data_IF_368249384463
#
_entry.id   IF_368249384463
#
_cell.length_a   1.000
_cell.length_b   1.000
_cell.length_c   1.000
_cell.angle_alpha   90.00
_cell.angle_beta   90.00
_cell.angle_gamma   90.00
#
_symmetry.space_group_name_H-M   'P 1'
#
loop_
_entity.id
_entity.type
_entity.pdbx_description
1 polymer ?
#
# COMPACT_ATOMS: atom_id res chain seq x y z
N UNK A 1 25.99 17.02 19.78
CA UNK A 1 26.24 15.54 19.26
C UNK A 1 25.84 14.78 20.28
N UNK A 2 25.95 14.96 21.23
CA UNK A 2 25.01 14.37 22.70
C UNK A 2 23.30 14.13 22.36
N UNK A 3 22.55 15.27 21.46
CA UNK A 3 21.35 14.47 21.09
C UNK A 3 21.36 13.23 20.63
N UNK A 4 22.23 13.35 19.51
CA UNK A 4 21.74 12.34 18.68
C UNK A 4 21.83 10.66 19.15
N UNK A 5 23.04 10.56 20.00
CA UNK A 5 23.56 9.51 20.64
C UNK A 5 22.64 9.05 21.34
N UNK A 6 21.63 9.90 22.53
CA UNK A 6 20.73 9.97 23.58
C UNK A 6 19.23 9.22 22.62
N UNK A 7 18.96 10.27 21.13
CA UNK A 7 18.10 9.32 20.70
C UNK A 7 17.98 8.21 20.26
N UNK A 8 19.34 7.64 19.51
CA UNK A 8 19.35 6.22 19.52
C UNK A 8 19.61 5.69 20.37
N UNK A 9 19.72 5.65 21.24
CA UNK A 9 19.85 4.43 22.19
C UNK A 9 18.39 4.43 22.77
N UNK A 10 17.48 5.54 23.04
CA UNK A 10 16.03 5.43 23.78
C UNK A 10 15.05 4.43 22.36
N UNK A 11 15.76 4.46 20.82
CA UNK A 11 15.44 3.74 20.04
C UNK A 11 15.82 2.32 20.10
N UNK A 12 17.34 2.10 20.36
CA UNK A 12 17.35 0.74 20.69
C UNK A 12 16.72 -0.53 21.55
N UNK A 13 16.79 0.58 22.62
CA UNK A 13 15.89 0.37 24.06
C UNK A 13 14.64 -0.10 23.82
N UNK A 14 14.12 0.63 22.83
CA UNK A 14 12.53 0.64 22.63
C UNK A 14 12.19 -1.09 21.50
N UNK A 15 13.25 -0.59 20.42
CA UNK A 15 13.42 -1.33 19.80
C UNK A 15 13.89 -3.15 20.48
N UNK A 16 14.30 -3.38 21.45
CA UNK A 16 14.63 -3.79 22.19
C UNK A 16 13.13 -4.82 22.69
N UNK A 17 12.98 -4.14 23.79
CA UNK A 17 11.68 -4.43 24.29
C UNK A 17 10.27 -4.73 23.71
N UNK A 18 10.27 -4.21 22.52
CA UNK A 18 8.79 -4.29 21.31
C UNK A 18 9.49 -5.55 20.40
N UNK A 19 10.30 -5.91 20.37
CA UNK A 19 10.48 -7.65 19.69
C UNK A 19 9.67 -8.46 20.01
N UNK A 20 9.87 -8.96 21.54
CA UNK A 20 8.81 -9.77 21.61
C UNK A 20 7.30 -9.63 21.37
N UNK A 21 7.00 -8.51 21.51
CA UNK A 21 5.81 -7.79 21.21
C UNK A 21 5.34 -7.98 19.77
N UNK A 22 6.34 -7.87 19.21
CA UNK A 22 5.94 -7.05 17.66
C UNK A 22 5.83 -8.94 16.78
N UNK A 23 6.89 -9.61 17.58
CA UNK A 23 6.11 -11.37 17.16
C UNK A 23 4.49 -11.84 17.19
N UNK A 24 4.09 -11.63 18.36
CA UNK A 24 2.54 -11.59 18.77
C UNK A 24 1.49 -11.15 18.18
N UNK A 25 1.91 -9.47 17.93
CA UNK A 25 1.25 -8.50 17.19
C UNK A 25 0.95 -8.45 15.80
N UNK A 26 2.39 -9.67 15.09
CA UNK A 26 2.28 -9.56 13.75
C UNK A 26 1.58 -10.71 13.05
N UNK A 27 1.71 -11.90 13.98
CA UNK A 27 0.66 -12.79 14.27
C UNK A 27 -0.97 -12.73 13.55
N UNK A 28 -0.80 -11.72 15.13
CA UNK A 28 -2.87 -11.28 14.73
C UNK A 28 -3.10 -10.64 13.82
N UNK A 29 -2.22 -9.31 13.84
CA UNK A 29 -2.65 -8.40 12.44
C UNK A 29 -2.87 -9.24 11.22
N UNK A 30 -1.79 -9.80 10.88
CA UNK A 30 -1.22 -10.55 9.27
C UNK A 30 -2.65 -11.50 9.20
N UNK A 31 -2.49 -12.46 10.27
CA UNK A 31 -3.91 -13.33 10.05
C UNK A 31 -4.95 -12.86 9.97
N UNK A 32 -5.67 -11.50 10.81
CA UNK A 32 -6.64 -11.07 10.61
C UNK A 32 -7.10 -10.05 8.89
N UNK A 33 -5.84 -9.64 8.80
CA UNK A 33 -5.44 -8.96 7.11
C UNK A 33 -5.40 -10.20 5.99
N UNK A 34 -5.24 -11.10 6.45
CA UNK A 34 -5.35 -12.13 5.38
C UNK A 34 -6.71 -12.29 5.22
N UNK A 35 -7.51 -12.60 6.22
CA UNK A 35 -8.88 -12.54 6.13
C UNK A 35 -9.33 -11.87 5.38
N UNK A 36 -9.35 -10.62 5.84
CA UNK A 36 -9.95 -9.65 5.04
C UNK A 36 -10.28 -9.33 3.96
N UNK A 37 -8.73 -9.53 3.58
CA UNK A 37 -8.20 -9.22 1.80
C UNK A 37 -8.50 -10.22 1.17
N UNK A 38 -8.69 -11.88 1.85
CA UNK A 38 -9.90 -13.27 0.69
C UNK A 38 -11.29 -12.38 0.75
N UNK A 39 -11.73 -11.67 2.23
CA UNK A 39 -13.14 -11.88 1.50
C UNK A 39 -13.02 -10.60 0.73
N UNK A 40 -12.16 -9.69 0.49
CA UNK A 40 -12.08 -8.43 -0.29
C UNK A 40 -12.16 -9.54 -1.85
N UNK A 41 -11.37 -9.93 -1.86
CA UNK A 41 -10.61 -10.85 -3.32
C UNK A 41 -12.37 -11.57 -3.63
N UNK A 42 -13.01 -12.28 -2.96
CA UNK A 42 -14.16 -13.04 -3.23
C UNK A 42 -15.65 -12.18 -3.31
N UNK A 43 -15.50 -10.75 -2.63
CA UNK A 43 -16.64 -9.97 -3.01
C UNK A 43 -16.47 -9.08 -4.29
N UNK A 44 -15.29 -8.69 -4.35
CA UNK A 44 -15.25 -7.87 -5.72
C UNK A 44 -14.86 -8.65 -7.00
N UNK A 45 -14.32 -9.91 -6.91
CA UNK A 45 -14.33 -11.01 -8.30
C UNK A 45 -15.95 -11.63 -8.04
N UNK A 46 -17.01 -11.47 -7.39
CA UNK A 46 -18.43 -11.65 -8.12
C UNK A 46 -18.85 -11.07 -9.17
N UNK A 47 -19.47 -12.05 -10.32
CA UNK A 47 -19.83 -11.81 -11.33
C UNK A 47 -20.62 -10.36 -11.32
N UNK A 48 -21.90 -10.34 -10.33
CA UNK A 48 -22.74 -8.77 -10.42
C UNK A 48 -21.94 -8.07 -10.55
N UNK A 49 -21.07 -7.80 -10.13
CA UNK A 49 -20.49 -6.20 -9.32
C UNK A 49 -18.76 -6.36 -10.59
N UNK A 50 -18.91 -7.08 -11.24
CA UNK A 50 -18.03 -7.25 -12.10
C UNK A 50 -17.34 -5.49 -13.00
N UNK A 51 -16.37 -5.42 -12.68
CA UNK A 51 -15.95 -3.96 -13.43
C UNK A 51 -14.05 -3.64 -13.36
N UNK A 52 -13.69 -2.90 -13.84
CA UNK A 52 -12.53 -2.34 -14.06
C UNK A 52 -12.08 -2.05 -12.94
N UNK A 53 -12.41 -1.16 -12.07
CA UNK A 53 -12.39 -0.81 -10.27
C UNK A 53 -12.22 -1.54 -9.73
N UNK A 54 -12.80 -2.60 -10.14
CA UNK A 54 -13.27 -3.75 -8.82
C UNK A 54 -12.27 -4.73 -8.92
N UNK A 55 -11.62 -4.82 -10.35
CA UNK A 55 -10.60 -5.80 -10.62
C UNK A 55 -9.20 -5.25 -10.24
N UNK A 56 -8.82 -4.07 -10.22
CA UNK A 56 -7.89 -3.76 -9.55
C UNK A 56 -8.33 -3.58 -8.06
N UNK A 57 -8.81 -3.38 -7.35
CA UNK A 57 -9.48 -3.90 -5.91
C UNK A 57 -9.28 -4.74 -5.48
N UNK A 58 -9.49 -6.44 -6.21
CA UNK A 58 -8.92 -7.00 -5.91
C UNK A 58 -7.35 -7.97 -6.17
N UNK A 59 -6.96 -7.23 -7.37
CA UNK A 59 -5.61 -7.53 -7.27
C UNK A 59 -4.53 -7.01 -6.52
N UNK A 60 -5.13 -5.27 -5.94
CA UNK A 60 -4.76 -4.78 -4.63
C UNK A 60 -4.45 -5.69 -3.49
N UNK A 61 -6.10 -6.24 -3.20
CA UNK A 61 -6.02 -7.02 -1.92
C UNK A 61 -5.42 -8.57 -2.00
N UNK A 62 -4.72 -8.57 -2.88
CA UNK A 62 -4.28 -9.97 -3.76
C UNK A 62 -2.60 -9.52 -3.22
N UNK A 63 -2.45 -8.57 -3.69
CA UNK A 63 -0.37 -8.17 -3.48
C UNK A 63 -0.64 -7.72 -1.42
N UNK A 64 -1.60 -7.23 -1.08
CA UNK A 64 -2.01 -7.12 0.25
C UNK A 64 -1.86 -8.65 1.01
N UNK A 65 -2.32 -8.99 0.44
CA UNK A 65 -2.44 -10.59 1.15
C UNK A 65 -1.16 -11.32 1.23
N UNK A 66 -0.28 -11.51 0.43
CA UNK A 66 0.93 -11.91 -0.18
C UNK A 66 2.31 -11.19 0.44
N UNK A 67 1.62 -9.95 0.86
CA UNK A 67 2.61 -8.96 1.51
C UNK A 67 2.68 -9.48 3.04
N UNK A 68 1.23 -9.69 3.67
CA UNK A 68 1.32 -10.12 5.22
C UNK A 68 1.66 -11.50 4.92
N UNK A 69 1.67 -13.04 4.45
CA UNK A 69 2.13 -14.15 4.27
C UNK A 69 3.27 -13.76 4.43
N UNK A 70 4.18 -13.13 3.33
CA UNK A 70 5.60 -12.74 3.60
C UNK A 70 6.24 -12.27 4.58
N UNK A 71 5.34 -11.12 5.57
CA UNK A 71 5.81 -11.04 6.62
C UNK A 71 5.42 -12.07 7.90
N UNK A 72 4.83 -13.10 7.81
CA UNK A 72 4.68 -13.77 8.66
C UNK A 72 5.63 -14.89 8.70
N UNK A 73 6.53 -15.25 7.32
CA UNK A 73 7.22 -15.91 6.75
C UNK A 73 8.75 -15.16 7.38
N UNK A 74 8.84 -13.89 7.24
CA UNK A 74 9.61 -13.46 8.16
C UNK A 74 9.87 -13.60 9.37
N UNK A 75 8.37 -12.96 10.04
CA UNK A 75 8.56 -13.32 11.72
C UNK A 75 8.80 -14.92 12.23
N UNK A 76 8.64 -15.93 11.31
CA UNK A 76 9.40 -17.00 11.64
C UNK A 76 10.55 -17.57 11.61
N UNK A 77 11.47 -16.78 10.37
CA UNK A 77 12.72 -17.06 10.19
C UNK A 77 13.20 -16.21 11.27
N UNK A 78 13.09 -15.32 11.67
CA UNK A 78 13.58 -14.50 12.71
C UNK A 78 13.33 -14.68 14.18
N UNK A 79 11.78 -15.56 14.48
CA UNK A 79 12.23 -16.62 15.90
C UNK A 79 13.01 -17.73 16.25
N UNK A 80 13.66 -18.08 15.06
CA UNK A 80 14.86 -18.45 14.96
C UNK A 80 15.86 -18.02 15.68
N UNK A 81 16.37 -18.27 16.59
CA UNK A 81 17.31 -17.00 17.42
C UNK A 81 18.49 -16.81 16.70
N UNK A 82 18.84 -16.31 15.71
CA UNK A 82 20.05 -16.40 14.76
C UNK A 82 20.25 -14.47 14.78
N UNK A 83 19.99 -13.47 15.17
CA UNK A 83 20.11 -12.40 15.10
C UNK A 83 20.41 -12.02 13.97
N UNK A 84 21.06 -11.31 13.50
CA UNK A 84 21.34 -10.51 12.03
C UNK A 84 21.96 -11.71 11.75
N UNK A 85 22.74 -12.34 11.89
CA UNK A 85 23.73 -13.63 11.61
C UNK A 85 23.04 -14.65 11.12
N UNK A 86 22.87 -15.67 9.93
CA UNK A 86 22.74 -17.22 9.60
C UNK A 86 23.75 -18.01 9.86
N UNK A 87 23.21 -19.16 10.35
CA UNK A 87 24.05 -20.32 10.27
C UNK A 87 24.59 -21.11 9.17
N UNK A 88 23.71 -21.00 8.29
CA UNK A 88 23.98 -21.67 6.81
C UNK A 88 23.85 -20.61 5.47
N UNK A 89 24.86 -20.77 4.88
CA UNK A 89 24.64 -19.83 3.55
C UNK A 89 23.97 -20.10 2.78
N UNK A 90 22.92 -20.96 2.74
CA UNK A 90 21.70 -21.55 2.19
C UNK A 90 20.51 -20.76 2.84
N UNK A 91 20.24 -20.89 4.24
CA UNK A 91 19.42 -20.17 5.04
C UNK A 91 19.76 -18.38 4.74
N UNK A 92 20.95 -18.22 4.66
CA UNK A 92 21.00 -16.46 4.70
C UNK A 92 20.37 -16.03 2.78
N UNK A 93 20.41 -16.68 2.00
CA UNK A 93 19.81 -16.88 0.49
C UNK A 93 18.18 -17.03 1.09
N UNK A 94 17.83 -17.66 1.48
CA UNK A 94 16.70 -17.96 1.53
C UNK A 94 15.59 -16.95 2.26
N UNK A 95 16.38 -16.45 3.35
CA UNK A 95 16.00 -15.27 4.07
C UNK A 95 15.97 -13.75 2.71
N UNK A 96 16.95 -14.13 1.98
CA UNK A 96 17.00 -12.87 1.15
C UNK A 96 16.37 -12.99 -0.01
N UNK A 97 16.19 -14.25 -0.53
CA UNK A 97 14.80 -14.84 -1.42
C UNK A 97 12.99 -13.58 -1.26
N UNK A 98 13.42 -14.55 0.24
CA UNK A 98 11.77 -13.98 0.85
C UNK A 98 11.90 -12.11 1.37
N UNK A 99 12.51 -11.90 1.74
CA UNK A 99 12.86 -10.00 1.20
C UNK A 99 12.65 -9.61 0.42
N UNK A 100 13.10 -10.11 -1.01
CA UNK A 100 13.35 -9.77 -1.95
C UNK A 100 11.89 -10.16 -2.88
N UNK A 101 11.49 -10.83 -2.74
CA UNK A 101 9.85 -11.31 -3.18
C UNK A 101 8.96 -10.41 -2.25
N UNK A 102 8.65 -10.19 -0.98
CA UNK A 102 8.19 -9.22 -0.25
C UNK A 102 8.72 -7.61 -0.46
N UNK A 103 9.43 -7.35 -1.02
CA UNK A 103 9.81 -6.00 -1.87
C UNK A 103 9.25 -5.67 -2.94
N UNK A 104 9.21 -6.65 -3.81
CA UNK A 104 8.48 -7.15 -5.26
C UNK A 104 7.30 -6.76 -5.03
N UNK A 105 6.76 -7.67 -4.24
CA UNK A 105 5.04 -7.47 -3.69
C UNK A 105 4.40 -6.48 -3.12
N UNK A 106 5.29 -5.91 -2.33
CA UNK A 106 5.07 -4.21 -1.79
C UNK A 106 5.19 -3.13 -2.82
N UNK A 107 6.05 -3.11 -3.55
CA UNK A 107 5.94 -2.58 -5.09
C UNK A 107 4.94 -2.54 -5.86
N UNK A 108 4.08 -3.99 -5.99
CA UNK A 108 3.15 -4.32 -7.02
C UNK A 108 1.70 -3.56 -5.85
N UNK A 109 1.68 -3.61 -4.62
CA UNK A 109 0.78 -3.36 -4.19
C UNK A 109 0.47 -1.73 -4.29
N UNK A 110 1.66 -1.21 -3.74
CA UNK A 110 2.28 0.61 -3.57
C UNK A 110 1.84 1.10 -5.27
N UNK A 111 1.76 0.32 -6.39
CA UNK A 111 1.41 0.93 -7.65
C UNK A 111 0.14 0.66 -7.98
N UNK A 112 -0.40 -0.32 -7.58
CA UNK A 112 -1.93 -0.70 -7.83
C UNK A 112 -2.41 0.54 -7.25
N UNK A 113 -2.40 0.75 -5.89
CA UNK A 113 -3.11 1.89 -5.02
C UNK A 113 -3.31 2.84 -6.11
N UNK A 114 -2.14 3.40 -6.27
CA UNK A 114 -2.15 4.31 -7.61
C UNK A 114 -2.67 4.82 -8.71
N UNK A 115 -2.64 3.28 -9.47
CA UNK A 115 -3.57 2.94 -10.44
C UNK A 115 -5.04 3.34 -9.70
N UNK A 116 -5.56 2.31 -8.94
CA UNK A 116 -6.71 2.24 -8.32
C UNK A 116 -7.67 3.97 -8.18
N UNK A 117 -6.49 4.56 -7.34
CA UNK A 117 -6.45 6.00 -7.39
C UNK A 117 -6.83 7.07 -8.35
N UNK A 118 -6.11 6.65 -9.51
CA UNK A 118 -6.28 7.23 -10.59
C UNK A 118 -7.47 6.89 -11.49
N UNK A 119 -8.01 5.43 -11.47
CA UNK A 119 -9.26 5.09 -12.18
C UNK A 119 -10.51 5.99 -11.31
N UNK A 120 -10.06 5.94 -9.74
CA UNK A 120 -11.64 6.59 -8.90
C UNK A 120 -11.19 8.19 -9.12
N UNK A 121 -10.29 8.65 -9.82
CA UNK A 121 -10.20 10.34 -9.91
C UNK A 121 -10.87 10.52 -11.42
N UNK A 122 -10.56 9.69 -12.58
CA UNK A 122 -11.50 9.80 -14.16
C UNK A 122 -12.71 9.16 -13.26
N UNK A 123 -13.84 8.69 -12.73
CA UNK A 123 -14.81 7.99 -12.29
C UNK A 123 -15.44 9.35 -11.97
N UNK A 124 -14.75 10.01 -10.79
CA UNK A 124 -15.19 11.22 -10.44
C UNK A 124 -15.55 12.43 -11.74
N UNK A 125 -14.46 12.64 -11.96
CA UNK A 125 -14.06 13.99 -13.03
C UNK A 125 -15.14 13.63 -14.04
N UNK A 126 -15.58 12.39 -14.58
CA UNK A 126 -15.72 12.49 -15.85
C UNK A 126 -17.46 11.59 -15.94
N UNK A 127 -17.76 11.27 -14.69
CA UNK A 127 -19.31 10.67 -14.06
C UNK A 127 -19.23 9.40 -15.04
N UNK A 128 -20.56 9.28 -16.13
CA UNK A 128 -20.88 8.52 -17.02
C UNK A 128 -19.99 8.57 -18.11
N UNK A 129 -19.43 9.39 -18.53
CA UNK A 129 -18.45 9.47 -19.90
C UNK A 129 -16.96 8.17 -19.05
N UNK A 130 -16.82 8.31 -17.69
CA UNK A 130 -15.52 7.26 -17.08
C UNK A 130 -15.79 5.66 -18.13
N UNK A 131 -17.31 5.57 -17.83
CA UNK A 131 -16.70 4.15 -17.99
C UNK A 131 -16.35 3.38 -19.47
N UNK A 132 -16.64 4.58 -20.43
CA UNK A 132 -16.21 4.51 -21.93
C UNK A 132 -14.25 4.70 -21.83
N UNK A 133 -13.97 5.29 -20.78
CA UNK A 133 -12.06 5.65 -20.60
C UNK A 133 -11.24 4.55 -19.45
N UNK A 134 -12.09 4.12 -18.46
CA UNK A 134 -12.16 2.87 -17.57
C UNK A 134 -12.48 1.71 -18.02
N UNK A 135 -11.64 0.67 -19.32
CA UNK A 135 -12.18 -0.06 -19.59
C UNK A 135 -11.19 -1.28 -19.11
N UNK A 136 -11.52 -2.59 -18.93
CA UNK A 136 -11.10 -3.46 -18.47
C UNK A 136 -9.89 -4.14 -19.31
N UNK A 137 -10.08 -3.56 -20.68
CA UNK A 137 -8.29 -3.44 -21.24
C UNK A 137 -7.49 -2.86 -20.60
N UNK A 138 -7.49 -1.54 -20.16
CA UNK A 138 -6.81 -0.71 -19.89
C UNK A 138 -6.57 -1.50 -18.42
N UNK A 139 -7.72 -1.67 -17.22
CA UNK A 139 -7.47 -1.91 -15.95
C UNK A 139 -6.02 -3.12 -16.10
N UNK A 140 -6.30 -4.58 -16.93
CA UNK A 140 -5.32 -5.73 -17.08
C UNK A 140 -3.97 -4.66 -17.55
N UNK A 141 -3.73 -4.13 -18.89
CA UNK A 141 -2.46 -3.24 -19.31
C UNK A 141 -1.99 -3.12 -18.07
N UNK A 142 -2.82 -2.25 -17.20
CA UNK A 142 -2.23 -1.67 -16.04
C UNK A 142 -1.74 -2.47 -15.09
N UNK A 143 -2.68 -3.47 -14.52
CA UNK A 143 -1.55 -4.64 -13.77
C UNK A 143 -0.31 -5.17 -14.63
N UNK A 144 -0.37 -5.60 -15.77
CA UNK A 144 1.04 -6.17 -16.38
C UNK A 144 2.07 -4.91 -16.21
N UNK A 145 1.56 -3.01 -16.87
CA UNK A 145 2.56 -2.40 -16.36
C UNK A 145 3.64 -2.86 -15.31
N UNK A 146 2.45 -2.58 -13.82
CA UNK A 146 2.83 -2.46 -12.72
C UNK A 146 3.93 -3.65 -12.28
N UNK A 147 3.50 -5.10 -12.84
CA UNK A 147 4.01 -5.83 -12.63
C UNK A 147 5.16 -5.89 -12.98
N UNK A 148 5.61 -5.73 -14.53
CA UNK A 148 7.07 -5.31 -14.80
C UNK A 148 7.92 -4.48 -14.65
N UNK A 149 6.89 -2.70 -14.10
CA UNK A 149 8.06 -2.15 -13.60
C UNK A 149 8.33 -2.46 -11.83
N UNK A 150 7.57 -3.02 -11.43
CA UNK A 150 7.78 -3.63 -10.03
C UNK A 150 9.04 -4.36 -10.15
N UNK A 151 9.03 -5.40 -11.35
CA UNK A 151 10.20 -6.79 -11.32
C UNK A 151 11.29 -5.70 -11.80
N UNK A 152 11.42 -4.78 -12.83
CA UNK A 152 12.54 -3.86 -12.93
C UNK A 152 13.43 -3.51 -12.03
N UNK A 153 12.08 -2.53 -11.17
CA UNK A 153 12.89 -2.21 -9.78
C UNK A 153 13.00 -2.80 -8.95
N UNK A 154 12.55 -4.19 -8.38
CA UNK A 154 13.03 -5.29 -7.97
C UNK A 154 14.07 -5.66 -7.52
N UNK A 155 14.65 -6.11 -9.19
CA UNK A 155 15.91 -6.45 -9.03
C UNK A 155 17.24 -5.76 -8.73
N UNK A 156 17.04 -4.29 -8.30
CA UNK A 156 18.11 -3.48 -7.65
C UNK A 156 18.41 -4.07 -6.41
N UNK A 157 17.34 -4.49 -5.91
CA UNK A 157 17.75 -4.89 -4.07
C UNK A 157 18.22 -5.99 -4.53
N UNK A 158 18.15 -7.26 -5.15
CA UNK A 158 19.01 -8.45 -5.26
C UNK A 158 20.44 -8.50 -5.45
N UNK A 159 20.58 -7.21 -6.46
CA UNK A 159 22.09 -7.19 -6.96
C UNK A 159 23.14 -5.93 -5.60
N UNK A 160 22.28 -5.34 -4.93
CA UNK A 160 22.76 -4.72 -3.56
C UNK A 160 23.23 -5.53 -2.74
N UNK A 161 22.27 -6.31 -2.30
CA UNK A 161 22.67 -7.48 -1.23
C UNK A 161 23.23 -8.17 -1.36
N UNK A 162 24.51 -8.25 -0.26
CA UNK A 162 25.72 -9.83 -0.81
C UNK A 162 25.42 -10.60 0.54
N UNK A 163 25.78 -11.99 0.63
CA UNK A 163 25.50 -12.35 1.70
C UNK A 163 27.41 -12.65 1.97
N UNK A 164 27.67 -12.30 2.91
CA UNK A 164 29.18 -12.26 3.38
C UNK A 164 29.39 -13.43 5.07
N UNK A 165 30.42 -14.31 5.08
CA UNK A 165 30.65 -14.63 5.73
C UNK A 165 31.06 -13.90 6.84
N UNK A 166 30.99 -13.99 8.42
CA UNK A 166 31.50 -13.37 9.25
C UNK A 166 31.84 -14.59 10.15
N UNK A 167 33.13 -14.67 10.80
CA UNK A 167 33.79 -15.49 11.40
C UNK A 167 34.12 -15.04 12.89
N UNK A 168 33.49 -15.85 13.52
CA UNK A 168 33.65 -15.50 15.37
C UNK A 168 34.32 -16.76 15.03
N UNK A 169 35.82 -16.72 15.61
CA UNK A 169 36.83 -17.57 16.17
C UNK A 169 36.67 -19.20 16.10
N UNK A 170 35.13 -19.78 15.82
CA UNK A 170 34.82 -21.15 16.15
C UNK A 170 33.59 -21.62 15.12
N UNK A 171 33.02 -20.31 14.64
CA UNK A 171 31.81 -20.88 13.78
C UNK A 171 32.00 -19.61 12.61
N UNK A 172 31.48 -20.05 11.51
CA UNK A 172 31.36 -19.49 10.10
C UNK A 172 29.82 -19.15 10.40
N UNK A 173 29.46 -17.65 10.70
CA UNK A 173 27.89 -17.43 10.19
C UNK A 173 27.92 -16.38 9.15
N UNK A 174 26.80 -16.23 8.27
CA UNK A 174 26.68 -15.37 7.36
C UNK A 174 25.94 -14.40 7.95
N UNK A 175 26.27 -13.46 6.91
CA UNK A 175 25.31 -11.37 7.40
C UNK A 175 25.04 -11.37 5.67
N UNK A 176 23.47 -10.75 5.77
CA UNK A 176 23.25 -10.08 4.36
C UNK A 176 23.46 -8.66 4.82
N UNK A 177 24.18 -8.03 3.67
CA UNK A 177 24.88 -6.66 3.72
C UNK A 177 25.00 -6.05 2.50
N UNK A 178 24.50 -4.70 2.29
CA UNK A 178 24.27 -3.73 0.99
C UNK A 178 25.66 -3.87 0.86
N UNK A 179 26.11 -4.06 -0.36
CA UNK A 179 27.43 -3.74 -1.14
C UNK A 179 27.48 -2.37 -1.43
N UNK A 180 28.52 -1.71 -0.53
CA UNK A 180 29.15 -0.27 -0.48
C UNK A 180 29.27 0.17 -2.39
N UNK A 181 29.45 -0.69 -3.34
CA UNK A 181 29.13 -0.35 -4.56
C UNK A 181 28.27 0.07 -5.46
N UNK A 182 26.72 -0.57 -4.79
CA UNK A 182 25.73 -0.49 -5.05
C UNK A 182 24.70 0.61 -3.94
N UNK A 183 25.57 0.95 -3.38
CA UNK A 183 24.78 1.80 -2.35
C UNK A 183 23.54 3.08 -2.86
N UNK A 184 24.65 3.77 -3.62
CA UNK A 184 23.50 4.81 -4.23
C UNK A 184 22.32 4.59 -5.18
N UNK A 185 22.82 3.46 -5.82
CA UNK A 185 21.36 3.16 -6.62
C UNK A 185 20.41 2.44 -5.90
N UNK A 186 20.73 1.53 -4.59
CA UNK A 186 19.70 1.36 -3.79
C UNK A 186 18.93 2.35 -3.17
N UNK A 187 19.79 3.75 -2.58
CA UNK A 187 19.52 4.37 -2.15
C UNK A 187 18.50 5.38 -3.08
N UNK A 188 18.72 5.30 -4.23
CA UNK A 188 17.91 6.30 -5.43
C UNK A 188 16.50 4.97 -5.65
N UNK A 189 16.70 3.76 -6.09
CA UNK A 189 15.71 3.12 -6.56
C UNK A 189 14.52 3.00 -4.90
N UNK A 190 14.93 2.25 -3.90
CA UNK A 190 14.83 1.60 -2.83
C UNK A 190 13.89 3.45 -2.46
N UNK A 191 14.57 4.43 -2.10
CA UNK A 191 14.41 5.33 -1.04
C UNK A 191 13.21 6.29 -2.29
N UNK A 192 13.48 6.62 -3.41
CA UNK A 192 12.30 7.39 -4.34
C UNK A 192 11.42 7.18 -5.13
N UNK A 193 11.94 5.71 -5.77
CA UNK A 193 10.39 5.18 -7.13
C UNK A 193 9.93 4.51 -5.94
N UNK A 194 10.22 3.90 -4.54
CA UNK A 194 9.36 2.58 -3.79
C UNK A 194 8.61 3.22 -3.19
N UNK A 195 8.63 4.30 -2.57
CA UNK A 195 8.71 5.07 -1.08
C UNK A 195 8.03 6.28 -1.53
N UNK A 196 9.15 7.94 -2.31
CA UNK A 196 8.38 8.87 -2.48
C UNK A 196 7.76 9.20 -3.90
N UNK A 197 8.19 8.76 -4.38
CA UNK A 197 7.04 9.18 -5.95
C UNK A 197 5.71 8.53 -5.57
N UNK A 198 5.22 7.25 -5.23
CA UNK A 198 3.62 7.08 -5.45
C UNK A 198 3.02 7.37 -4.02
N UNK A 199 3.74 8.25 -3.01
CA UNK A 199 3.18 8.65 -1.80
C UNK A 199 2.66 10.44 -2.57
N UNK A 200 3.30 10.90 -3.49
CA UNK A 200 3.74 12.53 -3.67
C UNK A 200 2.16 12.17 -5.07
N UNK A 201 2.46 11.23 -5.53
CA UNK A 201 0.78 11.27 -6.49
C UNK A 201 0.04 10.71 -5.68
N UNK A 202 -0.35 9.97 -5.05
CA UNK A 202 -1.48 9.10 -3.82
C UNK A 202 -1.95 10.64 -3.60
N UNK A 203 -0.71 11.15 -2.56
CA UNK A 203 -1.37 12.73 -2.10
C UNK A 203 -1.70 13.77 -3.59
N UNK A 204 -1.45 13.85 -4.11
CA UNK A 204 -1.80 14.20 -5.53
C UNK A 204 -3.22 14.50 -6.02
N UNK A 205 -3.08 13.32 -6.27
CA UNK A 205 -4.77 12.53 -6.57
C UNK A 205 -5.70 12.34 -5.89
N UNK A 206 -5.61 12.12 -4.49
CA UNK A 206 -6.49 12.33 -3.13
C UNK A 206 -6.70 13.91 -2.83
N UNK A 207 -5.66 14.82 -3.02
CA UNK A 207 -5.91 16.54 -2.70
C UNK A 207 -6.82 17.00 -4.17
N UNK A 208 -6.83 16.46 -5.45
CA UNK A 208 -7.62 16.61 -6.47
C UNK A 208 -9.25 16.21 -5.94
N UNK A 209 -9.07 14.51 -5.89
CA UNK A 209 -10.33 14.33 -5.85
C UNK A 209 -11.26 14.58 -4.54
N UNK A 210 -10.73 15.11 -3.49
CA UNK A 210 -11.02 16.00 -2.59
C UNK A 210 -11.46 17.32 -3.14
N UNK A 211 -11.28 18.21 -3.41
CA UNK A 211 -11.55 19.62 -4.45
C UNK A 211 -12.76 19.25 -5.20
N UNK A 212 -12.34 18.27 -6.31
CA UNK A 212 -13.38 17.56 -7.06
C UNK A 212 -14.51 17.32 -6.59
N UNK A 213 -14.54 16.83 -5.33
CA UNK A 213 -15.77 16.50 -4.72
C UNK A 213 -16.67 17.86 -3.75
N UNK A 214 -15.89 18.56 -3.35
CA UNK A 214 -16.51 20.29 -2.54
C UNK A 214 -17.16 21.04 -3.70
N UNK A 215 -16.29 21.38 -5.01
CA UNK A 215 -16.99 21.63 -5.67
C UNK A 215 -18.17 21.16 -6.56
N UNK A 216 -18.09 20.26 -6.68
CA UNK A 216 -19.29 19.02 -6.70
C UNK A 216 -20.30 19.30 -5.83
N UNK A 217 -20.12 19.37 -4.46
CA UNK A 217 -21.22 19.41 -3.49
C UNK A 217 -21.60 20.73 -3.96
N UNK A 218 -20.36 21.97 -3.69
CA UNK A 218 -21.02 23.36 -3.89
C UNK A 218 -22.22 23.62 -4.86
N UNK A 219 -21.50 23.36 -5.74
CA UNK A 219 -23.16 23.26 -7.05
C UNK A 219 -24.21 22.90 -7.01
N UNK A 220 -24.19 21.05 -6.58
CA UNK A 220 -25.26 20.41 -6.05
C UNK A 220 -26.11 20.94 -4.45
N UNK A 221 -25.47 21.80 -3.92
CA UNK A 221 -25.94 22.79 -2.73
C UNK A 221 -26.93 23.93 -3.19
N UNK A 222 -25.94 24.42 -4.05
CA UNK A 222 -26.86 25.79 -4.77
C UNK A 222 -28.40 25.29 -5.43
N UNK A 223 -28.38 24.11 -6.43
CA UNK A 223 -29.20 23.65 -7.20
C UNK A 223 -30.33 22.85 -6.62
N UNK A 224 -30.00 22.54 -4.98
CA UNK A 224 -31.55 21.68 -4.43
C UNK A 224 -31.78 23.30 -3.88
N UNK A 225 -31.28 23.95 -3.10
CA UNK A 225 -31.96 25.62 -2.72
C UNK A 225 -32.44 26.09 -3.67
N UNK A 226 -32.37 26.54 -4.83
CA UNK A 226 -33.30 26.86 -5.88
C UNK A 226 -34.04 26.32 -6.19
N UNK A 227 -34.03 24.55 -6.50
CA UNK A 227 -35.21 23.59 -6.39
C UNK A 227 -36.47 23.66 -4.93
N UNK A 228 -35.61 23.34 -4.14
CA UNK A 228 -36.44 23.61 -3.23
C UNK A 228 -37.59 24.93 -2.75
N UNK A 229 -36.92 25.65 -3.40
CA UNK A 229 -37.37 26.98 -3.26
C UNK A 229 -38.68 27.13 -4.34
N UNK A 230 -38.31 26.26 -5.66
CA UNK A 230 -39.70 26.25 -6.40
C UNK A 230 -40.46 25.24 -6.43
N UNK A 231 -40.21 24.48 -5.85
CA UNK A 231 -41.53 23.54 -5.33
C UNK A 231 -41.36 22.80 -4.57
N UNK A 232 -41.98 23.66 -2.81
CA UNK A 232 -41.89 23.16 -1.79
C UNK A 232 -42.67 21.33 -1.43
N UNK A 233 -43.39 21.28 -2.14
CA UNK A 233 -44.67 20.30 -1.98
C UNK A 233 -44.02 18.92 -2.82
N UNK A 234 -43.42 19.13 -3.49
CA UNK A 234 -43.07 17.21 -4.09
C UNK A 234 -42.05 16.36 -3.71
N UNK A 235 -42.92 15.19 -3.62
CA UNK A 235 -42.59 13.97 -2.72
C UNK A 235 -41.70 13.41 -3.78
N UNK A 236 -42.12 13.54 -4.87
CA UNK A 236 -40.66 12.85 -5.92
C UNK A 236 -39.42 13.67 -5.98
N UNK A 237 -39.46 14.82 -5.74
CA UNK A 237 -38.43 15.33 -5.65
C UNK A 237 -37.25 15.09 -4.54
N UNK A 238 -38.43 15.29 -3.38
CA UNK A 238 -37.58 14.37 -1.78
C UNK A 238 -36.81 13.55 -1.75
N UNK A 239 -37.68 12.35 -2.52
CA UNK A 239 -37.25 11.26 -2.39
C UNK A 239 -36.21 10.68 -3.56
N UNK A 240 -36.07 11.55 -4.83
CA UNK A 240 -34.52 11.88 -5.57
C UNK A 240 -33.67 12.76 -4.69
N UNK A 241 -33.59 13.67 -3.97
CA UNK A 241 -32.58 14.19 -2.88
C UNK A 241 -32.13 13.11 -1.98
N UNK A 242 -32.74 12.24 -1.24
CA UNK A 242 -32.15 11.34 -0.04
C UNK A 242 -31.40 10.14 -1.18
N UNK A 243 -31.32 9.90 -2.32
CA UNK A 243 -31.04 8.91 -3.17
C UNK A 243 -29.58 9.56 -3.55
N UNK A 244 -29.52 10.89 -3.95
CA UNK A 244 -28.23 11.96 -4.37
C UNK A 244 -27.56 11.59 -3.23
N UNK A 245 -27.63 11.68 -1.61
CA UNK A 245 -27.48 12.05 -0.31
C UNK A 245 -26.69 10.62 0.30
N UNK A 246 -27.23 9.94 -0.42
CA UNK A 246 -26.56 8.21 -0.11
C UNK A 246 -25.50 8.14 -0.99
N UNK A 247 -25.90 8.44 -2.14
CA UNK A 247 -24.33 8.07 -3.27
C UNK A 247 -23.64 9.18 -2.79
N UNK A 248 -23.86 10.55 -2.22
CA UNK A 248 -22.88 11.41 -1.59
C UNK A 248 -21.88 10.72 -0.22
N UNK A 249 -22.84 10.07 0.52
CA UNK A 249 -22.28 9.40 2.07
C UNK A 249 -21.00 8.41 1.42
N UNK A 250 -21.89 7.38 0.73
CA UNK A 250 -20.67 6.74 -0.10
C UNK A 250 -19.34 7.11 -0.67
N UNK A 251 -19.59 8.33 -1.63
CA UNK A 251 -18.56 9.21 -2.34
C UNK A 251 -17.51 9.52 -0.77
N UNK A 252 -18.23 10.31 -0.32
CA UNK A 252 -16.93 10.72 0.96
C UNK A 252 -16.65 9.75 2.34
N UNK A 253 -17.08 8.81 2.14
CA UNK A 253 -16.58 7.54 2.87
C UNK A 253 -15.33 6.75 1.69
N UNK A 254 -15.75 6.52 0.65
CA UNK A 254 -14.25 6.23 -0.13
C UNK A 254 -13.14 7.14 -0.48
N UNK A 255 -13.57 8.61 -0.07
CA UNK A 255 -12.83 9.30 0.13
C UNK A 255 -11.76 9.31 1.39
N UNK A 256 -12.46 9.07 2.55
CA UNK A 256 -12.14 8.80 3.62
C UNK A 256 -11.47 7.70 4.07
N UNK A 257 -11.58 6.63 3.07
CA UNK A 257 -10.83 5.17 2.99
C UNK A 257 -9.27 5.60 2.67
N UNK A 258 -9.48 6.33 1.20
CA UNK A 258 -8.07 6.90 0.96
C UNK A 258 -7.02 7.51 1.39
N UNK A 259 -8.02 8.58 2.37
CA UNK A 259 -6.89 9.39 3.08
C UNK A 259 -6.49 8.65 4.06
N UNK A 260 -7.60 7.67 5.06
CA UNK A 260 -6.56 6.64 5.78
C UNK A 260 -5.84 5.96 5.37
N UNK A 261 -5.91 5.32 4.30
CA UNK A 261 -4.71 4.66 3.52
C UNK A 261 -3.17 5.72 3.45
N UNK A 262 -3.75 6.63 2.72
CA UNK A 262 -2.46 7.58 2.93
C UNK A 262 -1.62 7.80 4.47
N UNK A 263 -2.19 7.80 5.26
CA UNK A 263 -1.77 8.56 6.83
C UNK A 263 -1.38 7.04 7.09
N UNK A 264 -2.16 5.98 7.13
CA UNK A 264 -1.26 4.29 7.08
C UNK A 264 0.33 4.44 6.82
N UNK A 265 0.33 5.08 5.40
CA UNK A 265 1.03 4.71 4.89
C UNK A 265 2.34 5.19 4.95
N UNK A 266 1.93 6.49 5.48
CA UNK A 266 3.12 7.49 5.85
C UNK A 266 3.76 7.53 7.56
N UNK A 267 2.63 7.05 8.03
CA UNK A 267 3.00 5.85 9.54
C UNK A 267 3.52 5.39 9.42
N UNK A 268 3.41 4.61 8.57
CA UNK A 268 4.33 2.72 8.43
C UNK A 268 5.15 3.20 7.61
N UNK A 269 5.78 4.36 6.88
CA UNK A 269 7.38 4.44 6.56
C UNK A 269 7.90 5.41 7.40
N UNK A 270 7.60 5.93 8.19
CA UNK A 270 8.51 6.74 9.20
C UNK A 270 9.49 5.89 9.88
N UNK A 271 9.18 4.08 10.42
CA UNK A 271 9.86 4.00 10.98
C UNK A 271 10.93 3.03 9.95
N UNK A 272 10.58 2.80 9.03
CA UNK A 272 11.63 1.98 7.83
C UNK A 272 12.43 2.67 6.86
N UNK A 273 12.44 4.24 7.17
CA UNK A 273 13.56 4.93 6.67
C UNK A 273 14.52 5.23 8.00
N UNK A 274 14.47 5.17 9.32
CA UNK A 274 15.21 5.09 10.23
C UNK A 274 16.36 4.18 10.40
#
# INVERSE_FOLDING_TARGET
MENCSSSYRVFDQFSKDYKPAHIHLSWIICSLGILGNICNIRVFTHKSIRGPTNFLISCLSAADTLILLTCLLVTCLESSDYGDTYPTKVGAYTFLSVLTIQNFVHSVGTWMTVALGTFRLVYVKLGHRAAAVCTMHKAYALLVAVIVSSLVLGSSYIVSHEVKPVSNSTTINYKIEVSLKYGGIVLWTNALFFKSIPILILAGVSAILIKTIQESQKLHNKLLLTKKAAAPNNKKATAGLANKDKDRRNSNQITLMLVCIILIQIITLLPQVG
#
